data_IF_498718724225
#
_entry.id   IF_498718724225
#
_cell.length_a   1.000
_cell.length_b   1.000
_cell.length_c   1.000
_cell.angle_alpha   90.00
_cell.angle_beta   90.00
_cell.angle_gamma   90.00
#
_symmetry.space_group_name_H-M   'P 1'
#
loop_
_entity.id
_entity.type
_entity.pdbx_description
1 polymer ?
#
# COMPACT_ATOMS: atom_id res chain seq x y z
N UNK A 1 -7.08 -25.89 23.45
CA UNK A 1 -7.72 -24.75 23.07
C UNK A 1 -7.23 -23.26 23.27
N UNK A 2 -6.50 -23.06 22.43
CA UNK A 2 -6.33 -21.22 22.52
C UNK A 2 -5.46 -21.32 21.08
N UNK A 3 -4.60 -21.61 20.21
CA UNK A 3 -3.15 -21.59 19.28
C UNK A 3 -4.16 -21.25 17.90
N UNK A 4 -5.43 -21.33 17.89
CA UNK A 4 -5.81 -21.35 15.88
C UNK A 4 -6.52 -20.17 15.76
N UNK A 5 -6.87 -19.46 16.81
CA UNK A 5 -8.19 -18.20 16.02
C UNK A 5 -7.15 -17.04 16.21
N UNK A 6 -6.09 -16.83 16.07
CA UNK A 6 -5.55 -15.82 15.76
C UNK A 6 -4.63 -15.19 14.45
N UNK A 7 -4.48 -16.37 13.56
CA UNK A 7 -4.23 -16.11 12.40
C UNK A 7 -4.86 -15.58 11.36
N UNK A 8 -6.03 -15.07 11.23
CA UNK A 8 -6.97 -14.44 10.76
C UNK A 8 -7.14 -13.00 10.98
N UNK A 9 -7.34 -12.64 12.55
CA UNK A 9 -6.93 -11.10 12.69
C UNK A 9 -5.72 -10.77 12.35
N UNK A 10 -4.58 -11.07 12.37
CA UNK A 10 -3.81 -10.73 11.77
C UNK A 10 -3.76 -10.77 10.75
N UNK A 11 -4.05 -11.43 9.66
CA UNK A 11 -3.79 -10.78 8.13
C UNK A 11 -5.47 -9.30 7.80
N UNK A 12 -5.93 -9.76 8.57
CA UNK A 12 -6.81 -8.05 8.86
C UNK A 12 -6.61 -7.52 9.33
N UNK A 13 -5.95 -7.75 10.09
CA UNK A 13 -5.02 -6.13 11.62
C UNK A 13 -4.35 -5.78 10.27
N UNK A 14 -3.28 -6.34 9.68
CA UNK A 14 -2.24 -5.96 8.54
C UNK A 14 -2.88 -5.46 7.93
N UNK A 15 -3.88 -5.86 6.64
CA UNK A 15 -4.23 -5.08 5.69
C UNK A 15 -4.78 -3.98 6.18
N UNK A 16 -5.62 -3.67 7.40
CA UNK A 16 -6.28 -2.66 8.16
C UNK A 16 -5.40 -1.82 8.79
N UNK A 17 -4.05 -2.22 9.17
CA UNK A 17 -2.90 -1.50 10.05
C UNK A 17 -2.27 -1.13 8.59
N UNK A 18 -1.81 -1.48 7.77
CA UNK A 18 -0.99 -0.82 6.37
C UNK A 18 -1.79 0.38 5.13
N UNK A 19 -3.00 -0.46 5.00
CA UNK A 19 -4.01 0.56 4.20
C UNK A 19 -4.32 2.00 5.43
N UNK A 20 -4.57 1.95 6.68
CA UNK A 20 -4.40 3.02 7.40
C UNK A 20 -3.17 4.07 7.98
N UNK A 21 -1.90 3.15 7.17
CA UNK A 21 -0.51 3.90 7.33
C UNK A 21 -0.31 4.90 6.44
N UNK A 22 -0.73 4.37 4.90
CA UNK A 22 -0.18 4.99 3.86
C UNK A 22 -1.40 6.21 3.60
N UNK A 23 -2.25 6.68 4.21
CA UNK A 23 -2.53 8.31 4.07
C UNK A 23 -1.98 9.03 5.58
N UNK A 24 -1.69 8.52 5.87
CA UNK A 24 -0.78 9.39 7.21
C UNK A 24 0.58 9.56 6.96
N UNK A 25 1.24 8.68 6.07
CA UNK A 25 2.91 9.14 5.66
C UNK A 25 2.74 9.99 4.35
N UNK A 26 1.64 9.73 3.63
CA UNK A 26 1.29 11.11 2.77
C UNK A 26 1.13 11.77 3.56
N UNK A 27 0.08 12.38 4.27
CA UNK A 27 -0.07 13.47 5.22
C UNK A 27 1.61 14.00 5.32
N UNK A 28 2.00 13.20 6.07
CA UNK A 28 3.47 13.42 6.56
C UNK A 28 4.14 14.11 5.48
N UNK A 29 4.30 13.80 4.42
CA UNK A 29 4.60 14.51 3.32
C UNK A 29 4.04 15.58 2.79
N UNK A 30 2.45 16.30 3.06
CA UNK A 30 1.88 16.91 2.75
C UNK A 30 2.35 18.67 3.67
N UNK A 31 2.34 18.02 4.55
CA UNK A 31 2.87 18.49 5.85
C UNK A 31 4.48 19.23 6.07
N UNK A 32 5.12 17.98 5.98
CA UNK A 32 6.35 18.65 5.41
C UNK A 32 6.88 19.38 4.33
N UNK A 33 6.15 19.77 2.79
CA UNK A 33 6.15 20.38 1.91
C UNK A 33 5.23 21.62 2.61
N UNK A 34 4.61 21.88 3.27
CA UNK A 34 3.30 22.78 3.60
C UNK A 34 4.67 23.91 4.71
N UNK A 35 4.80 23.46 5.59
CA UNK A 35 5.61 23.77 6.50
C UNK A 35 7.23 24.62 5.71
N UNK A 36 7.91 23.71 4.83
CA UNK A 36 8.74 24.21 4.34
C UNK A 36 8.66 25.39 2.96
N UNK A 37 7.54 25.33 2.59
CA UNK A 37 6.84 26.37 1.66
C UNK A 37 6.70 27.49 2.29
N UNK A 38 6.06 27.91 3.27
CA UNK A 38 5.67 28.83 4.28
C UNK A 38 7.01 29.55 4.89
N UNK A 39 8.21 28.51 5.84
CA UNK A 39 9.22 29.18 5.29
C UNK A 39 10.32 29.56 5.14
N UNK A 40 10.06 29.06 3.52
CA UNK A 40 10.97 29.45 2.42
C UNK A 40 10.41 30.82 1.81
N UNK A 41 8.97 31.16 1.84
CA UNK A 41 8.35 32.22 1.47
C UNK A 41 9.00 33.27 2.40
N UNK A 42 8.74 33.10 3.95
CA UNK A 42 9.18 34.20 4.80
C UNK A 42 10.95 34.28 4.73
N UNK A 43 12.33 33.71 4.39
CA UNK A 43 13.17 33.70 4.41
C UNK A 43 13.46 34.04 3.15
N UNK A 44 12.96 33.58 2.17
CA UNK A 44 13.84 33.80 0.07
C UNK A 44 13.09 34.52 -0.68
N UNK A 45 11.51 34.89 0.08
CA UNK A 45 10.47 35.58 -0.48
C UNK A 45 11.08 36.85 -1.37
N UNK A 46 12.14 37.45 -0.78
CA UNK A 46 12.26 39.01 -1.40
C UNK A 46 13.81 38.88 -2.34
N UNK A 47 14.22 37.31 -2.26
CA UNK A 47 15.12 37.23 -3.34
C UNK A 47 14.91 37.57 -4.80
N UNK A 48 15.21 38.20 -5.64
CA UNK A 48 15.13 39.17 -6.87
C UNK A 48 14.89 37.96 -8.10
N UNK A 49 14.33 38.36 -9.17
CA UNK A 49 13.76 37.15 -10.16
C UNK A 49 14.91 37.38 -11.03
N UNK A 50 16.22 36.57 -11.41
CA UNK A 50 16.81 36.51 -12.20
C UNK A 50 17.02 35.70 -13.60
N UNK A 51 16.31 35.88 -14.56
CA UNK A 51 16.38 34.45 -15.67
C UNK A 51 17.86 34.07 -16.04
N UNK A 52 18.70 34.68 -15.14
CA UNK A 52 20.38 33.72 -15.42
C UNK A 52 20.79 33.22 -14.44
N UNK A 53 19.75 32.92 -13.10
CA UNK A 53 20.00 32.32 -11.79
C UNK A 53 18.84 30.98 -11.49
N UNK A 54 18.92 30.40 -10.99
CA UNK A 54 18.23 29.33 -10.46
C UNK A 54 16.78 30.49 -10.05
N UNK A 55 16.38 31.14 -9.23
CA UNK A 55 15.82 32.16 -9.06
C UNK A 55 15.06 33.07 -9.92
N UNK A 56 13.86 32.50 -10.87
CA UNK A 56 13.50 33.07 -12.10
C UNK A 56 11.98 32.66 -11.92
N UNK A 57 11.60 33.62 -12.78
CA UNK A 57 10.09 33.56 -12.63
C UNK A 57 9.09 32.38 -12.14
N UNK A 58 9.09 31.46 -13.00
CA UNK A 58 9.06 30.23 -12.62
C UNK A 58 9.50 29.24 -11.65
N UNK A 59 10.32 29.30 -10.89
CA UNK A 59 11.00 29.17 -9.69
C UNK A 59 11.48 29.52 -8.77
N UNK A 60 10.90 30.02 -7.78
CA UNK A 60 10.76 31.19 -6.90
C UNK A 60 9.94 30.86 -5.62
N UNK A 61 9.95 32.33 -4.29
CA UNK A 61 9.33 31.81 -2.95
C UNK A 61 8.32 32.98 -3.09
N UNK A 62 7.50 33.62 -4.02
CA UNK A 62 7.32 35.09 -3.69
C UNK A 62 5.69 34.61 -3.57
N UNK A 63 5.48 33.47 -3.68
CA UNK A 63 4.21 32.97 -3.40
C UNK A 63 4.04 31.71 -3.16
N UNK A 64 2.89 30.87 -1.87
CA UNK A 64 3.11 29.27 -1.55
C UNK A 64 2.80 28.60 -2.76
N UNK A 65 2.04 28.36 -3.90
CA UNK A 65 1.80 27.43 -4.73
C UNK A 65 3.69 27.61 -5.52
N UNK A 66 4.13 28.65 -5.81
CA UNK A 66 5.76 28.87 -6.03
C UNK A 66 6.98 28.16 -5.33
N UNK A 67 6.61 28.77 -4.14
CA UNK A 67 7.48 27.79 -3.32
C UNK A 67 7.28 26.49 -3.19
N UNK A 68 6.05 25.78 -3.37
CA UNK A 68 6.10 24.33 -3.66
C UNK A 68 6.65 23.33 -4.73
N UNK A 69 6.66 24.31 -5.80
CA UNK A 69 7.13 23.82 -7.11
C UNK A 69 8.47 23.74 -6.75
N UNK A 70 9.12 25.18 -6.26
CA UNK A 70 10.53 24.98 -5.94
C UNK A 70 10.94 23.63 -5.01
N UNK A 71 9.87 23.50 -4.00
CA UNK A 71 10.20 21.93 -3.08
C UNK A 71 10.47 21.10 -3.90
N UNK A 72 9.02 20.73 -4.65
CA UNK A 72 8.42 19.76 -5.41
C UNK A 72 10.47 19.36 -6.22
N UNK A 73 10.60 20.03 -6.92
CA UNK A 73 11.22 20.20 -8.43
C UNK A 73 13.16 19.74 -7.56
N UNK A 74 12.63 20.02 -6.03
CA UNK A 74 14.01 20.08 -4.88
C UNK A 74 14.17 18.55 -4.82
N UNK A 75 12.83 17.68 -4.20
CA UNK A 75 12.50 16.83 -4.01
C UNK A 75 12.90 15.47 -4.60
N UNK A 76 12.81 16.00 -6.31
CA UNK A 76 12.99 15.23 -7.62
C UNK A 76 14.67 15.10 -7.69
N UNK A 77 15.55 15.79 -7.12
CA UNK A 77 16.48 16.49 -6.95
C UNK A 77 17.02 17.22 -8.40
N UNK A 78 16.43 17.30 -8.78
CA UNK A 78 16.48 18.52 -10.04
C UNK A 78 17.22 19.94 -9.07
N UNK A 79 18.67 19.97 -9.66
CA UNK A 79 19.24 21.37 -9.39
C UNK A 79 19.36 22.02 -8.17
N UNK A 80 18.90 21.35 -7.34
CA UNK A 80 18.64 21.85 -5.71
C UNK A 80 19.54 22.63 -5.14
N UNK A 81 20.78 21.93 -5.37
CA UNK A 81 21.77 22.36 -5.10
C UNK A 81 22.16 23.77 -5.25
N UNK A 82 21.66 24.18 -6.80
CA UNK A 82 22.00 25.67 -7.26
C UNK A 82 21.15 26.47 -6.89
N UNK A 83 19.80 26.00 -6.91
CA UNK A 83 18.56 26.59 -5.95
C UNK A 83 19.34 26.94 -4.59
N UNK A 84 19.54 26.23 -3.99
CA UNK A 84 20.19 26.73 -2.63
C UNK A 84 21.32 27.59 -2.68
N UNK A 85 22.16 27.50 -3.96
CA UNK A 85 23.33 28.38 -4.17
C UNK A 85 22.56 29.81 -4.68
N UNK A 86 21.16 29.92 -5.45
CA UNK A 86 21.20 31.40 -5.27
C UNK A 86 20.33 31.38 -4.53
N UNK A 87 20.13 31.39 -3.26
CA UNK A 87 19.37 31.65 -1.83
C UNK A 87 20.12 32.02 -1.24
N UNK A 88 21.49 31.43 -0.92
CA UNK A 88 22.51 31.67 0.14
C UNK A 88 23.35 33.29 0.05
N UNK A 89 23.70 33.56 1.39
CA UNK A 89 24.53 35.21 1.30
C UNK A 89 25.82 34.96 0.18
N UNK A 90 25.60 35.27 -0.89
CA UNK A 90 26.47 35.49 -1.96
C UNK A 90 26.35 36.62 -2.33
N UNK A 91 27.28 37.22 -3.23
CA UNK A 91 27.44 38.61 -3.62
C UNK A 91 26.52 39.06 -5.09
N UNK A 92 26.09 37.96 -5.83
CA UNK A 92 25.46 37.78 -6.79
C UNK A 92 23.61 37.34 -6.27
N UNK A 93 23.35 37.43 -5.04
CA UNK A 93 21.79 37.22 -4.74
C UNK A 93 21.20 39.13 -4.31
N UNK A 94 20.83 39.31 -4.96
CA UNK A 94 20.03 41.08 -4.38
C UNK A 94 18.95 40.59 -4.44
N UNK A 95 18.34 41.70 -3.80
CA UNK A 95 16.91 41.87 -3.41
C UNK A 95 15.67 42.04 -4.17
N UNK A 96 14.38 41.91 -3.96
CA UNK A 96 13.64 42.52 -5.05
C UNK A 96 13.64 43.82 -5.33
N UNK A 97 12.92 43.94 -6.60
CA UNK A 97 12.90 45.72 -6.90
C UNK A 97 11.94 46.44 -5.86
N UNK A 98 10.75 45.65 -5.43
CA UNK A 98 9.73 45.73 -4.92
C UNK A 98 10.06 45.73 -3.44
N UNK A 99 11.13 44.79 -2.97
CA UNK A 99 11.12 44.40 -1.45
C UNK A 99 11.29 46.29 -1.04
N UNK A 100 11.41 46.39 0.20
CA UNK A 100 11.68 47.88 1.48
C UNK A 100 13.00 47.77 1.26
N UNK A 101 13.90 46.58 1.40
CA UNK A 101 15.41 46.74 1.93
C UNK A 101 16.15 47.04 0.26
N UNK A 102 15.42 46.76 -0.92
CA UNK A 102 16.44 47.57 -2.13
C UNK A 102 15.48 48.87 -2.28
N UNK A 103 14.37 49.38 -1.97
CA UNK A 103 13.90 50.63 -1.42
C UNK A 103 14.94 51.31 -0.58
N UNK A 104 15.56 51.11 0.11
CA UNK A 104 16.64 51.91 1.19
C UNK A 104 17.66 51.52 0.62
N UNK A 105 18.27 50.13 0.07
CA UNK A 105 19.78 50.45 -0.22
C UNK A 105 19.58 49.47 -2.06
N UNK A 106 19.81 49.92 -3.21
CA UNK A 106 19.83 49.33 -4.59
C UNK A 106 20.98 48.70 -4.63
N UNK A 107 21.55 48.22 -3.80
CA UNK A 107 22.73 47.07 -3.24
C UNK A 107 22.91 46.03 -2.63
N UNK A 108 21.50 46.22 -1.79
CA UNK A 108 20.78 45.57 -0.90
C UNK A 108 21.25 43.80 -1.83
N UNK A 109 21.49 42.83 -0.80
CA UNK A 109 21.61 41.52 -0.66
C UNK A 109 20.30 41.15 0.07
N UNK A 110 19.81 40.09 -0.17
CA UNK A 110 18.85 39.15 -0.05
C UNK A 110 18.89 38.00 0.17
N UNK A 111 20.20 37.17 0.08
CA UNK A 111 20.96 36.11 0.74
C UNK A 111 20.97 35.07 1.60
N UNK A 112 20.89 34.74 2.08
CA UNK A 112 20.54 33.76 3.90
C UNK A 112 21.80 32.96 4.00
N UNK A 113 22.71 32.77 4.83
CA UNK A 113 23.31 31.19 5.05
C UNK A 113 22.55 30.45 5.62
N UNK A 114 21.49 30.77 6.03
CA UNK A 114 19.95 29.82 6.85
C UNK A 114 19.42 28.63 5.30
N UNK A 115 20.13 28.95 4.15
CA UNK A 115 19.64 27.82 2.85
C UNK A 115 20.18 26.88 2.93
N UNK A 116 21.13 26.66 3.39
CA UNK A 116 22.32 25.30 3.47
C UNK A 116 21.37 24.37 4.75
N UNK A 117 21.37 25.03 5.71
CA UNK A 117 20.55 23.90 6.72
C UNK A 117 19.40 23.55 6.26
N UNK A 118 18.60 24.58 5.28
CA UNK A 118 17.39 24.90 4.99
C UNK A 118 17.15 23.59 3.80
N UNK A 119 17.74 23.62 2.95
CA UNK A 119 17.52 22.57 1.50
C UNK A 119 18.18 21.20 1.98
N UNK A 120 19.26 21.09 2.85
CA UNK A 120 20.21 19.73 3.05
C UNK A 120 18.88 19.18 3.90
N UNK A 121 18.64 20.14 4.81
CA UNK A 121 17.29 19.35 6.24
C UNK A 121 16.20 18.73 5.30
N UNK A 122 15.58 19.31 3.87
CA UNK A 122 14.39 19.25 3.46
C UNK A 122 14.75 18.10 2.79
N UNK A 123 15.68 17.99 1.91
CA UNK A 123 16.19 17.11 0.84
C UNK A 123 16.45 15.36 1.49
N UNK A 124 17.24 15.56 3.17
CA UNK A 124 17.18 14.86 3.62
C UNK A 124 15.74 14.04 4.25
N UNK A 125 14.92 14.58 5.05
CA UNK A 125 13.48 14.26 5.79
C UNK A 125 12.39 13.82 4.27
N UNK A 126 12.68 14.69 3.27
CA UNK A 126 11.73 14.23 2.00
C UNK A 126 12.34 12.73 1.39
N UNK A 127 13.39 13.01 1.14
CA UNK A 127 13.98 11.47 1.03
C UNK A 127 13.55 9.94 1.69
N UNK A 128 13.75 10.63 3.23
CA UNK A 128 13.61 9.65 4.18
C UNK A 128 12.07 8.76 3.90
N UNK A 129 10.86 10.00 4.06
CA UNK A 129 9.79 10.18 4.02
C UNK A 129 9.47 9.09 2.42
N UNK A 130 10.08 9.70 1.26
CA UNK A 130 9.54 8.93 -0.18
C UNK A 130 9.97 7.51 0.41
N UNK A 131 11.13 7.22 0.51
CA UNK A 131 11.37 5.84 0.57
C UNK A 131 10.74 5.09 1.95
N UNK A 132 9.90 5.38 2.53
CA UNK A 132 9.25 4.65 4.02
C UNK A 132 7.48 4.59 2.64
N UNK A 133 7.35 5.55 2.37
CA UNK A 133 6.31 5.57 1.37
C UNK A 133 6.15 3.93 0.29
N UNK A 134 7.59 3.84 -0.33
CA UNK A 134 8.06 3.10 -1.36
C UNK A 134 7.84 1.63 -0.46
N UNK A 135 8.49 1.51 0.67
CA UNK A 135 8.80 0.79 1.65
C UNK A 135 7.15 0.26 1.63
N UNK A 136 6.08 0.90 2.40
CA UNK A 136 4.84 0.84 2.22
C UNK A 136 3.97 0.19 1.66
N UNK A 137 4.04 0.53 0.29
CA UNK A 137 3.62 -0.23 -0.87
C UNK A 137 3.88 -0.81 -0.93
N UNK A 138 5.37 -1.35 -1.24
CA UNK A 138 5.58 -2.65 -1.49
C UNK A 138 5.14 -3.92 -0.78
N UNK A 139 5.41 -3.17 0.71
CA UNK A 139 4.82 -4.32 1.97
C UNK A 139 3.72 -4.98 1.83
N UNK A 140 2.51 -3.82 1.43
CA UNK A 140 1.40 -4.04 0.62
C UNK A 140 1.42 -5.08 -0.61
N UNK A 141 1.81 -4.57 -1.40
CA UNK A 141 2.29 -5.56 -2.83
C UNK A 141 2.49 -6.50 -2.64
N UNK A 142 3.66 -7.04 -1.51
CA UNK A 142 4.39 -8.25 -1.32
C UNK A 142 3.29 -9.43 -1.15
N UNK A 143 2.64 -8.68 0.29
CA UNK A 143 1.28 -9.83 0.46
C UNK A 143 0.46 -10.42 0.11
N UNK A 144 0.25 -9.81 -1.24
CA UNK A 144 -0.24 -10.24 -2.55
C UNK A 144 0.37 -10.69 -3.84
N UNK A 145 1.47 -10.75 -4.01
CA UNK A 145 2.44 -11.74 -4.88
C UNK A 145 2.55 -12.55 -4.35
N UNK A 146 3.08 -12.86 -3.08
CA UNK A 146 3.44 -14.46 -2.32
C UNK A 146 2.07 -15.10 -2.09
N UNK A 147 1.00 -14.44 -1.78
CA UNK A 147 -0.21 -15.44 -1.87
C UNK A 147 -0.61 -16.70 -3.36
N UNK A 148 -0.46 -16.01 -4.50
CA UNK A 148 0.15 -16.65 -5.40
C UNK A 148 0.89 -17.95 -5.65
N UNK A 149 1.69 -18.09 -4.78
CA UNK A 149 2.43 -19.33 -4.24
C UNK A 149 1.69 -20.53 -3.42
N UNK A 150 0.75 -19.99 -2.62
CA UNK A 150 -0.16 -21.09 -1.64
C UNK A 150 -0.32 -22.32 -2.36
N UNK A 151 -0.38 -23.34 -2.13
CA UNK A 151 -1.04 -24.69 -2.45
C UNK A 151 -2.69 -24.42 -3.22
N UNK A 152 -3.49 -23.28 -2.06
CA UNK A 152 -4.74 -23.13 -2.11
C UNK A 152 -4.68 -21.80 -2.19
N UNK A 153 -4.83 -20.96 -3.67
CA UNK A 153 -5.01 -19.67 -3.49
C UNK A 153 -6.77 -19.22 -3.34
N UNK A 154 -6.96 -17.98 -3.58
CA UNK A 154 -8.59 -17.86 -3.24
C UNK A 154 -9.21 -18.28 -4.67
N UNK A 155 -8.71 -18.06 -5.73
CA UNK A 155 -9.16 -18.10 -6.84
C UNK A 155 -9.68 -19.75 -6.93
N UNK A 156 -9.45 -20.81 -6.36
CA UNK A 156 -9.92 -22.26 -5.65
C UNK A 156 -11.05 -22.08 -5.19
N UNK A 157 -11.32 -21.29 -4.29
CA UNK A 157 -12.29 -21.18 -3.15
C UNK A 157 -13.41 -20.52 -3.70
N UNK A 158 -13.09 -19.48 -4.93
CA UNK A 158 -14.77 -18.89 -5.93
C UNK A 158 -14.90 -19.83 -6.68
N UNK A 159 -14.18 -20.75 -6.95
CA UNK A 159 -14.54 -21.88 -7.86
C UNK A 159 -15.46 -22.81 -7.36
N UNK A 160 -14.87 -23.08 -5.80
CA UNK A 160 -15.77 -23.85 -4.94
C UNK A 160 -17.36 -23.18 -4.90
N UNK A 161 -17.27 -22.04 -4.81
CA UNK A 161 -18.74 -21.21 -4.31
C UNK A 161 -19.59 -21.40 -5.53
N UNK A 162 -18.59 -21.08 -6.47
CA UNK A 162 -19.41 -20.95 -7.95
C UNK A 162 -20.00 -22.06 -8.09
N UNK A 163 -19.15 -23.55 -8.31
CA UNK A 163 -19.81 -24.63 -8.66
C UNK A 163 -20.96 -24.95 -7.33
N UNK A 164 -20.50 -24.88 -5.81
CA UNK A 164 -21.67 -25.14 -4.51
C UNK A 164 -23.20 -24.45 -5.11
N UNK A 165 -23.09 -23.15 -5.73
CA UNK A 165 -24.11 -22.60 -5.98
C UNK A 165 -25.24 -23.22 -6.84
N UNK A 166 -24.54 -23.80 -8.27
CA UNK A 166 -25.01 -24.65 -9.06
C UNK A 166 -25.88 -25.78 -8.16
N UNK A 167 -25.61 -26.24 -7.02
CA UNK A 167 -26.21 -27.64 -5.99
C UNK A 167 -27.75 -26.94 -5.15
N UNK A 168 -26.88 -25.13 -4.92
CA UNK A 168 -27.95 -24.65 -3.82
C UNK A 168 -28.06 -23.48 -4.24
N UNK A 169 -29.37 -23.50 -5.87
CA UNK A 169 -29.55 -22.15 -5.82
C UNK A 169 -30.60 -21.09 -5.20
N UNK A 170 -31.35 -21.99 -3.92
CA UNK A 170 -32.06 -21.24 -2.13
C UNK A 170 -31.09 -20.94 -1.46
N UNK A 171 -30.13 -20.81 -1.77
CA UNK A 171 -28.67 -20.32 -0.66
C UNK A 171 -28.83 -21.01 0.49
N UNK A 172 -29.59 -22.13 0.90
CA UNK A 172 -30.10 -23.00 2.26
C UNK A 172 -28.52 -23.09 3.15
N UNK A 173 -27.58 -23.01 2.38
CA UNK A 173 -26.20 -23.16 3.04
C UNK A 173 -25.88 -25.03 3.25
N UNK A 174 -27.07 -25.69 2.32
CA UNK A 174 -26.64 -27.32 2.97
C UNK A 174 -27.16 -28.00 1.37
N UNK A 175 -26.16 -28.63 1.00
CA UNK A 175 -27.06 -29.90 0.00
C UNK A 175 -26.45 -31.35 0.52
N UNK A 176 -27.06 -31.91 0.12
CA UNK A 176 -26.67 -33.77 0.00
C UNK A 176 -25.63 -34.64 0.15
N UNK A 177 -25.39 -34.85 1.03
CA UNK A 177 -24.08 -35.28 0.96
C UNK A 177 -23.45 -36.37 -0.55
N UNK A 178 -24.13 -37.11 -1.02
CA UNK A 178 -24.56 -37.43 -2.20
C UNK A 178 -23.38 -36.97 -3.79
N UNK A 179 -24.43 -35.39 -3.35
CA UNK A 179 -23.99 -34.32 -4.04
C UNK A 179 -22.53 -33.97 -4.62
N UNK A 180 -22.19 -34.19 -3.33
CA UNK A 180 -20.20 -33.48 -2.81
C UNK A 180 -19.55 -34.23 -3.55
N UNK A 181 -19.80 -35.57 -3.81
CA UNK A 181 -18.78 -36.54 -4.77
C UNK A 181 -19.22 -35.89 -6.35
N UNK A 182 -20.19 -35.12 -6.65
CA UNK A 182 -20.42 -35.09 -8.07
C UNK A 182 -19.83 -33.84 -8.10
N UNK A 183 -19.82 -32.65 -7.00
CA UNK A 183 -19.26 -31.04 -7.29
C UNK A 183 -17.76 -31.36 -6.95
N UNK A 184 -17.48 -32.02 -6.19
CA UNK A 184 -16.18 -32.48 -6.46
C UNK A 184 -14.89 -32.86 -7.57
N UNK A 185 -15.82 -33.73 -8.27
CA UNK A 185 -15.07 -34.10 -9.19
C UNK A 185 -15.57 -33.05 -10.86
N UNK A 186 -16.23 -31.85 -10.31
CA UNK A 186 -16.18 -30.90 -11.29
C UNK A 186 -15.14 -30.03 -10.95
N UNK A 187 -14.64 -29.85 -9.46
CA UNK A 187 -13.62 -28.95 -9.48
C UNK A 187 -12.19 -29.24 -9.47
N UNK A 188 -11.67 -28.52 -10.35
CA UNK A 188 -10.08 -28.80 -10.31
C UNK A 188 -9.06 -29.32 -9.58
N UNK A 189 -7.74 -30.22 -9.69
CA UNK A 189 -7.08 -30.34 -8.32
C UNK A 189 -6.71 -28.86 -8.22
N UNK A 190 -5.49 -28.22 -7.18
CA UNK A 190 -5.90 -29.00 -5.82
C UNK A 190 -6.51 -29.00 -4.98
N UNK A 191 -7.98 -28.11 -4.92
CA UNK A 191 -9.06 -28.47 -3.80
C UNK A 191 -10.08 -29.24 -4.19
N UNK A 192 -10.42 -29.94 -5.41
CA UNK A 192 -10.68 -31.07 -5.78
C UNK A 192 -10.75 -32.21 -6.77
N UNK A 193 -11.20 -33.34 -7.07
CA UNK A 193 -10.83 -34.12 -7.55
C UNK A 193 -10.11 -34.27 -8.79
N UNK A 194 -11.23 -33.36 -9.65
CA UNK A 194 -11.06 -33.32 -11.20
C UNK A 194 -11.70 -34.30 -11.61
N UNK A 195 -12.03 -34.29 -12.80
CA UNK A 195 -13.10 -34.97 -13.79
C UNK A 195 -12.78 -36.24 -14.25
N UNK A 196 -11.55 -36.59 -14.00
CA UNK A 196 -10.43 -38.06 -14.57
C UNK A 196 -10.16 -38.61 -13.08
N UNK A 197 -11.39 -38.13 -12.17
CA UNK A 197 -11.12 -39.10 -11.06
C UNK A 197 -12.13 -40.15 -10.95
N UNK A 198 -11.97 -41.05 -10.81
CA UNK A 198 -12.88 -42.75 -10.54
C UNK A 198 -13.65 -42.24 -9.18
N UNK A 199 -15.00 -42.75 -9.26
CA UNK A 199 -15.96 -42.48 -8.45
C UNK A 199 -15.79 -43.15 -7.45
N UNK A 200 -15.33 -44.40 -7.36
CA UNK A 200 -14.85 -45.06 -5.96
C UNK A 200 -13.71 -44.69 -4.97
N UNK A 201 -12.57 -43.86 -5.88
CA UNK A 201 -11.76 -43.16 -5.28
C UNK A 201 -12.18 -42.10 -4.71
N UNK A 202 -13.40 -40.77 -5.18
CA UNK A 202 -14.10 -39.89 -5.04
C UNK A 202 -14.40 -40.19 -3.22
N UNK A 203 -15.69 -41.10 -3.69
CA UNK A 203 -16.30 -41.24 -2.13
C UNK A 203 -15.72 -42.08 -1.46
N UNK A 204 -14.18 -42.64 -1.67
CA UNK A 204 -13.17 -43.21 -0.68
C UNK A 204 -12.37 -41.91 0.11
N UNK A 205 -11.89 -41.14 -0.70
CA UNK A 205 -11.57 -39.53 -0.09
C UNK A 205 -12.73 -38.73 0.43
N UNK A 206 -13.55 -38.78 0.07
CA UNK A 206 -14.76 -37.85 1.10
C UNK A 206 -14.87 -38.74 2.10
N UNK A 207 -14.90 -39.99 2.51
CA UNK A 207 -15.58 -40.39 3.87
C UNK A 207 -14.06 -40.41 4.78
N UNK A 208 -12.95 -40.32 4.03
CA UNK A 208 -11.89 -40.32 4.42
C UNK A 208 -11.62 -38.71 5.54
N UNK A 209 -12.19 -37.94 5.02
CA UNK A 209 -12.32 -36.15 5.21
C UNK A 209 -13.05 -36.26 6.49
N UNK A 210 -13.80 -36.80 7.40
CA UNK A 210 -14.59 -37.26 7.87
C UNK A 210 -15.41 -35.49 8.28
N UNK A 211 -16.43 -36.02 7.48
CA UNK A 211 -17.51 -34.43 7.08
C UNK A 211 -18.49 -34.72 8.40
N UNK A 212 -19.26 -33.51 9.09
CA UNK A 212 -20.14 -33.92 9.94
C UNK A 212 -21.07 -33.87 8.81
N UNK A 213 -22.00 -35.14 9.43
CA UNK A 213 -23.64 -34.98 8.66
C UNK A 213 -24.42 -34.93 9.44
N UNK A 214 -25.62 -34.19 9.07
CA UNK A 214 -26.79 -34.23 9.88
C UNK A 214 -27.63 -35.01 9.57
N UNK A 215 -28.49 -34.92 10.58
CA UNK A 215 -29.96 -36.23 10.78
C UNK A 215 -30.44 -36.55 9.45
N UNK A 216 -30.29 -35.46 8.70
CA UNK A 216 -31.25 -35.74 6.94
C UNK A 216 -30.56 -36.10 6.12
N UNK A 217 -29.27 -36.35 6.30
CA UNK A 217 -28.25 -36.89 5.09
C UNK A 217 -27.43 -35.30 4.60
N UNK A 218 -27.61 -34.75 4.85
CA UNK A 218 -27.19 -33.04 4.64
C UNK A 218 -26.02 -32.82 5.27
N UNK A 219 -24.83 -32.01 4.29
CA UNK A 219 -23.88 -31.02 4.70
C UNK A 219 -24.23 -29.76 4.56
N UNK A 220 -23.26 -29.30 5.38
CA UNK A 220 -23.05 -27.32 5.64
C UNK A 220 -22.01 -27.05 4.49
N UNK A 221 -22.28 -25.90 4.03
CA UNK A 221 -21.22 -25.18 2.99
C UNK A 221 -19.85 -25.51 3.83
N UNK A 222 -20.12 -24.44 5.04
CA UNK A 222 -18.58 -23.65 5.80
C UNK A 222 -17.86 -25.40 5.99
N UNK A 223 -18.67 -26.44 6.89
CA UNK A 223 -17.83 -27.32 7.52
C UNK A 223 -17.11 -28.53 6.15
N UNK A 224 -18.51 -28.42 4.99
CA UNK A 224 -17.45 -29.25 3.90
C UNK A 224 -16.09 -28.48 3.42
N UNK A 225 -16.31 -27.25 3.08
CA UNK A 225 -15.42 -26.72 2.48
C UNK A 225 -13.84 -26.10 3.82
N UNK A 226 -14.19 -26.49 5.04
CA UNK A 226 -13.19 -26.50 5.88
C UNK A 226 -12.52 -27.78 5.63
N UNK A 227 -13.37 -29.03 5.72
CA UNK A 227 -12.84 -30.38 5.55
C UNK A 227 -12.22 -30.51 4.57
N UNK A 228 -12.29 -29.59 3.23
CA UNK A 228 -11.18 -29.61 2.18
C UNK A 228 -10.37 -29.05 2.15
N UNK A 229 -10.57 -27.92 2.71
CA UNK A 229 -8.84 -27.07 3.15
C UNK A 229 -8.43 -27.58 3.87
N UNK A 230 -8.49 -28.70 5.70
CA UNK A 230 -7.71 -29.46 6.05
C UNK A 230 -6.97 -30.20 5.64
N UNK A 231 -7.95 -30.97 4.92
CA UNK A 231 -7.18 -32.31 3.80
C UNK A 231 -5.96 -31.94 3.08
N UNK A 232 -6.57 -31.23 2.06
CA UNK A 232 -5.42 -30.77 0.99
C UNK A 232 -3.99 -29.96 1.65
N UNK A 233 -4.27 -29.11 3.05
CA UNK A 233 -3.37 -28.42 3.59
C UNK A 233 -2.46 -29.35 4.77
N UNK A 234 -3.06 -31.44 4.77
CA UNK A 234 -2.69 -31.87 5.45
C UNK A 234 -2.48 -31.36 6.98
N UNK A 235 -3.76 -30.90 7.71
CA UNK A 235 -3.55 -29.74 8.90
C UNK A 235 -4.55 -31.08 9.11
N UNK A 236 -3.77 -32.10 10.37
CA UNK A 236 -3.97 -33.33 11.36
C UNK A 236 -4.40 -32.13 12.56
N UNK A 237 -5.55 -31.95 12.71
CA UNK A 237 -5.57 -32.11 14.29
C UNK A 237 -6.36 -32.96 14.37
N UNK A 238 -5.61 -33.62 15.30
CA UNK A 238 -5.79 -34.64 16.15
C UNK A 238 -6.64 -34.32 16.93
N UNK A 239 -8.17 -35.05 16.60
CA UNK A 239 -8.86 -35.68 17.74
C UNK A 239 -8.84 -36.24 18.47
N UNK A 240 -9.14 -35.90 19.79
CA UNK A 240 -8.83 -36.03 20.89
C UNK A 240 -10.51 -36.41 20.94
#
# INVERSE_FOLDING_TARGET
MSDHFDQYPLGLIKQRVLGIALPYVALLIVLLFFIYAVIGMQVFGKVALDDATQIHRNNNFHSFFAAVLVLFRSATGEAWQEVMLSCSDREDVRCDQHSDDYKRDKEARCGVNFAYPYFISFFMLCSFLVINLFVAVIMDNFDYLTRDWSILGPHHLEEFVRLWSEYDPDAKGRIKHLDVVTLLRKISPPLGFGKLCPHRLACKRLVSMNMPLNSDGTVCFNATLFALVRTNLKIYTGLF
#
